data_IF_862247180558
#
_entry.id   IF_862247180558
#
_cell.length_a   1.000
_cell.length_b   1.000
_cell.length_c   1.000
_cell.angle_alpha   90.00
_cell.angle_beta   90.00
_cell.angle_gamma   90.00
#
_symmetry.space_group_name_H-M   'P 1'
#
loop_
_entity.id
_entity.type
_entity.pdbx_description
1 polymer ?
#
# COMPACT_ATOMS: atom_id res chain seq x y z
N UNK A 1 -30.91 63.71 52.34
CA UNK A 1 -30.88 62.79 52.39
C UNK A 1 -31.06 62.38 51.47
N UNK A 2 -30.36 61.94 50.18
CA UNK A 2 -30.24 61.00 48.88
C UNK A 2 -29.47 59.73 49.04
N UNK A 3 -30.71 58.87 48.49
CA UNK A 3 -30.53 57.47 47.93
C UNK A 3 -30.34 56.53 47.20
N UNK A 4 -29.17 55.87 47.17
CA UNK A 4 -28.57 54.87 46.65
C UNK A 4 -28.82 54.63 45.48
N UNK A 5 -28.06 54.41 44.28
CA UNK A 5 -27.93 52.95 43.50
C UNK A 5 -26.49 52.67 42.74
N UNK A 6 -26.10 51.84 43.14
CA UNK A 6 -24.61 51.15 42.82
C UNK A 6 -24.97 50.55 41.11
N UNK A 7 -24.45 50.88 40.50
CA UNK A 7 -24.28 50.29 38.91
C UNK A 7 -23.25 49.77 38.94
N UNK A 8 -22.43 48.16 38.76
CA UNK A 8 -21.92 47.45 38.29
C UNK A 8 -22.22 47.36 36.70
N UNK A 9 -20.94 48.38 36.05
CA UNK A 9 -21.08 47.62 34.77
C UNK A 9 -19.98 46.58 34.27
N UNK A 10 -20.11 45.63 34.49
CA UNK A 10 -19.62 44.19 34.08
C UNK A 10 -18.75 44.30 32.81
N UNK A 11 -17.78 44.64 32.28
CA UNK A 11 -17.20 44.69 31.38
C UNK A 11 -17.04 42.88 30.63
N UNK A 12 -17.90 43.12 30.26
CA UNK A 12 -17.96 41.61 29.04
C UNK A 12 -17.19 41.77 28.73
N UNK A 13 -16.21 40.65 29.06
CA UNK A 13 -15.55 39.64 28.16
C UNK A 13 -16.15 39.04 27.26
N UNK A 14 -16.44 39.53 26.01
CA UNK A 14 -16.89 38.42 24.79
C UNK A 14 -15.05 38.10 24.50
N UNK A 15 -15.10 36.66 25.04
CA UNK A 15 -13.96 36.00 24.49
C UNK A 15 -14.09 35.53 23.81
N UNK A 16 -13.88 35.41 22.31
CA UNK A 16 -14.17 35.06 21.20
C UNK A 16 -13.35 33.77 21.01
N UNK A 17 -14.29 32.44 21.60
CA UNK A 17 -13.40 31.44 21.97
C UNK A 17 -13.76 31.25 19.96
N UNK A 18 -12.44 31.74 19.65
CA UNK A 18 -12.56 30.97 18.01
C UNK A 18 -11.74 29.45 18.59
N UNK A 19 -13.12 28.54 18.45
CA UNK A 19 -12.94 27.24 17.99
C UNK A 19 -12.37 27.02 16.89
N UNK A 20 -10.73 26.04 16.76
CA UNK A 20 -10.58 25.43 15.68
C UNK A 20 -11.42 24.48 16.08
N UNK A 21 -12.31 24.63 14.73
CA UNK A 21 -13.00 23.67 14.21
C UNK A 21 -12.47 22.96 13.45
N UNK A 22 -12.06 21.79 13.96
CA UNK A 22 -11.61 20.89 13.31
C UNK A 22 -11.53 20.84 11.75
N UNK A 23 -10.83 20.43 10.41
CA UNK A 23 -11.52 20.56 9.56
C UNK A 23 -12.31 19.35 9.22
N UNK A 24 -13.42 19.77 7.99
CA UNK A 24 -14.43 19.16 8.07
C UNK A 24 -13.39 17.71 7.06
N UNK A 25 -14.31 16.85 6.71
CA UNK A 25 -13.56 15.46 6.21
C UNK A 25 -13.15 15.62 4.35
N UNK A 26 -13.73 16.85 4.15
CA UNK A 26 -13.47 16.69 2.65
C UNK A 26 -12.65 17.59 2.71
N UNK A 27 -12.18 19.13 3.67
CA UNK A 27 -11.07 19.72 3.71
C UNK A 27 -9.46 18.87 4.07
N UNK A 28 -10.22 18.30 4.91
CA UNK A 28 -8.67 17.17 5.33
C UNK A 28 -8.64 16.16 4.37
N UNK A 29 -10.06 15.63 3.21
CA UNK A 29 -9.33 15.16 2.36
C UNK A 29 -8.31 15.61 1.09
N UNK A 30 -9.63 17.23 0.64
CA UNK A 30 -8.18 18.24 0.31
C UNK A 30 -7.07 18.07 0.27
N UNK A 31 -6.63 18.35 1.61
CA UNK A 31 -4.78 18.27 2.02
C UNK A 31 -4.65 17.37 1.43
N UNK A 32 -5.07 16.40 1.60
CA UNK A 32 -4.59 14.79 1.23
C UNK A 32 -3.90 14.96 -0.43
N UNK A 33 -5.13 15.18 -0.68
CA UNK A 33 -4.75 15.53 -2.50
C UNK A 33 -3.98 16.48 -2.93
N UNK A 34 -3.55 17.42 -2.03
CA UNK A 34 -2.76 18.46 -2.38
C UNK A 34 -1.24 17.61 -1.93
N UNK A 35 -1.19 17.24 -1.00
CA UNK A 35 0.09 16.51 -0.31
C UNK A 35 0.66 14.88 -0.97
N UNK A 36 -0.20 14.07 -1.78
CA UNK A 36 -0.23 12.98 -1.84
C UNK A 36 0.99 12.62 -2.93
N UNK A 37 1.64 13.67 -3.90
CA UNK A 37 2.56 13.71 -4.80
C UNK A 37 3.90 13.98 -3.85
N UNK A 38 3.83 14.46 -2.33
CA UNK A 38 5.49 14.46 -2.17
C UNK A 38 5.93 13.09 -1.53
N UNK A 39 7.26 12.94 -1.51
CA UNK A 39 8.22 11.97 -0.96
C UNK A 39 7.71 11.82 0.06
N UNK A 40 7.75 10.50 0.74
CA UNK A 40 7.42 9.87 2.01
C UNK A 40 8.62 10.08 3.06
N UNK A 41 7.75 10.60 3.89
CA UNK A 41 8.26 11.03 5.46
C UNK A 41 7.61 11.23 6.05
N UNK A 42 7.94 11.01 7.72
CA UNK A 42 7.04 10.88 8.81
C UNK A 42 5.78 11.84 9.21
N UNK A 43 5.88 13.11 8.48
CA UNK A 43 4.85 14.26 8.73
C UNK A 43 3.89 13.62 7.81
N UNK A 44 3.85 13.61 6.66
CA UNK A 44 3.22 12.94 5.55
C UNK A 44 2.11 12.11 5.87
N UNK A 45 3.20 10.99 6.49
CA UNK A 45 2.30 9.88 6.88
C UNK A 45 1.48 9.87 8.39
N UNK A 46 1.60 11.26 9.22
CA UNK A 46 1.19 10.97 10.51
C UNK A 46 -0.24 11.66 9.71
N UNK A 47 -0.13 12.62 9.01
CA UNK A 47 -1.26 13.26 8.11
C UNK A 47 -2.46 11.90 7.72
N UNK A 48 -1.83 11.61 6.50
CA UNK A 48 -2.76 10.50 6.10
C UNK A 48 -3.00 9.34 6.95
N UNK A 49 -2.45 8.98 8.13
CA UNK A 49 -3.11 8.15 9.40
C UNK A 49 -4.01 9.06 9.64
N UNK A 50 -3.69 10.08 10.43
CA UNK A 50 -5.28 10.65 11.09
C UNK A 50 -5.94 10.93 9.95
N UNK A 51 -5.98 10.85 8.54
CA UNK A 51 -7.10 10.73 7.78
C UNK A 51 -8.03 9.69 7.47
N UNK A 52 -7.21 8.30 7.62
CA UNK A 52 -7.66 7.14 7.81
C UNK A 52 -8.15 6.54 9.00
N UNK A 53 -8.02 7.21 10.49
CA UNK A 53 -8.75 7.16 11.31
C UNK A 53 -10.45 7.87 11.46
N UNK A 54 -10.91 8.23 10.84
CA UNK A 54 -11.85 9.10 9.65
C UNK A 54 -12.46 8.17 9.01
N UNK A 55 -11.84 7.28 8.55
CA UNK A 55 -12.50 6.41 7.15
C UNK A 55 -13.73 6.14 7.56
N UNK A 56 -14.67 6.26 8.10
CA UNK A 56 -15.80 5.87 7.84
C UNK A 56 -16.66 7.08 7.44
N UNK A 57 -16.17 8.45 7.61
CA UNK A 57 -16.30 9.83 7.18
C UNK A 57 -15.99 9.54 5.46
N UNK A 58 -15.74 8.25 4.87
CA UNK A 58 -14.90 8.42 3.63
C UNK A 58 -15.36 7.35 3.06
N UNK A 59 -15.41 7.35 1.22
CA UNK A 59 -15.92 6.49 0.38
C UNK A 59 -14.74 5.38 0.31
N UNK A 60 -15.34 4.58 -0.27
CA UNK A 60 -14.41 3.14 -0.02
C UNK A 60 -12.79 3.36 -1.41
N UNK A 61 -13.45 4.33 -2.21
CA UNK A 61 -12.55 4.53 -3.41
C UNK A 61 -11.69 5.71 -2.63
N UNK A 62 -12.08 6.55 -1.84
CA UNK A 62 -11.56 7.49 -0.67
C UNK A 62 -10.37 6.75 0.21
N UNK A 63 -11.08 6.12 0.89
CA UNK A 63 -10.01 5.51 1.41
C UNK A 63 -9.14 4.26 0.68
N UNK A 64 -9.21 3.59 -0.06
CA UNK A 64 -8.44 2.90 -1.31
C UNK A 64 -7.02 3.54 -1.98
N UNK A 65 -7.96 5.27 -1.91
CA UNK A 65 -6.46 6.12 -2.19
C UNK A 65 -5.83 6.51 -1.61
N UNK A 66 -6.19 6.83 -0.23
CA UNK A 66 -5.64 7.07 0.64
C UNK A 66 -4.29 6.08 1.32
N UNK A 67 -4.57 4.58 1.42
CA UNK A 67 -3.88 3.46 1.41
C UNK A 67 -2.99 3.37 0.48
N UNK A 68 -3.85 3.70 -0.69
CA UNK A 68 -2.37 3.43 -1.66
C UNK A 68 -1.18 4.67 -1.62
N UNK A 69 -1.50 5.16 -1.68
CA UNK A 69 -0.10 6.82 -1.61
C UNK A 69 0.34 6.62 0.32
N UNK A 70 -0.44 6.23 0.91
CA UNK A 70 0.37 5.82 2.51
C UNK A 70 1.56 4.03 2.29
N UNK A 71 1.12 3.54 1.23
CA UNK A 71 1.70 2.08 0.53
C UNK A 71 2.94 2.86 0.27
N UNK A 72 2.69 3.39 -0.85
CA UNK A 72 3.89 4.18 -1.70
C UNK A 72 4.85 5.06 -0.67
N UNK A 73 4.57 5.87 0.51
CA UNK A 73 5.53 6.42 1.42
C UNK A 73 6.06 5.59 1.99
N UNK A 74 5.36 4.23 2.55
CA UNK A 74 6.20 3.46 3.17
C UNK A 74 7.41 3.06 2.60
N UNK A 75 7.07 2.42 1.30
CA UNK A 75 7.96 2.06 0.44
C UNK A 75 9.18 2.82 0.05
N UNK A 76 8.99 4.06 -0.43
CA UNK A 76 9.89 4.97 -0.44
C UNK A 76 11.03 5.37 0.61
N UNK A 77 10.70 5.30 2.00
CA UNK A 77 11.09 5.62 3.24
C UNK A 77 11.93 3.76 3.36
N UNK A 78 11.95 2.63 2.78
CA UNK A 78 12.48 1.36 2.78
C UNK A 78 11.59 0.38 3.72
N UNK A 79 10.31 0.92 4.58
CA UNK A 79 9.44 0.19 5.26
C UNK A 79 9.10 -0.86 4.63
N UNK A 80 9.25 -1.71 3.69
CA UNK A 80 8.17 -2.42 3.05
C UNK A 80 7.07 -3.36 3.29
N UNK A 81 7.30 -3.71 4.80
CA UNK A 81 6.42 -4.51 4.94
C UNK A 81 5.10 -3.73 5.99
N UNK A 82 5.41 -2.18 6.19
CA UNK A 82 4.32 -1.48 6.26
C UNK A 82 3.56 -1.25 5.21
N UNK A 83 4.45 -0.72 3.79
CA UNK A 83 3.81 -0.66 2.54
C UNK A 83 2.97 -1.81 1.80
N UNK A 84 3.54 -3.39 2.21
CA UNK A 84 2.28 -3.87 2.17
C UNK A 84 1.12 -4.26 2.57
N UNK A 85 1.33 -3.75 4.02
CA UNK A 85 -0.77 -3.39 5.25
C UNK A 85 -1.07 -2.55 4.16
N UNK A 86 -0.44 -1.62 3.79
CA UNK A 86 -1.26 -0.54 2.94
C UNK A 86 -1.95 -0.52 1.64
N UNK A 87 -1.18 -1.48 1.07
CA UNK A 87 -1.36 -1.60 -0.53
C UNK A 87 -2.31 -2.51 -0.28
N UNK A 88 -2.38 -3.79 0.49
CA UNK A 88 -3.49 -4.65 1.34
C UNK A 88 -4.84 -4.33 1.36
N UNK A 89 -4.76 -3.18 2.15
CA UNK A 89 -5.80 -2.61 2.64
C UNK A 89 -6.47 -1.43 1.64
N UNK A 90 -5.61 -1.10 0.77
CA UNK A 90 -5.74 0.03 -0.62
C UNK A 90 -6.76 -1.19 -1.83
N UNK A 91 -5.82 -2.49 -2.24
CA UNK A 91 -7.05 -3.37 -2.71
C UNK A 91 -8.07 -3.77 -2.41
N UNK A 92 -8.68 -3.77 -0.91
CA UNK A 92 -10.14 -4.06 -0.31
C UNK A 92 -11.00 -3.19 -1.28
N UNK A 93 -10.65 -2.08 -1.29
CA UNK A 93 -11.22 -0.75 -2.06
C UNK A 93 -11.40 -1.04 -3.56
N UNK A 94 -10.30 -1.21 -4.16
CA UNK A 94 -10.12 -1.12 -5.71
C UNK A 94 -8.98 -2.56 -5.90
N UNK A 95 -9.83 -3.82 -6.31
CA UNK A 95 -9.12 -5.04 -6.14
C UNK A 95 -8.34 -5.24 -7.65
N UNK A 96 -8.83 -4.16 -8.60
CA UNK A 96 -8.25 -4.30 -9.71
C UNK A 96 -6.98 -3.51 -10.06
N UNK A 97 -6.73 -3.01 -9.10
CA UNK A 97 -5.64 -1.47 -9.15
C UNK A 97 -4.30 -2.32 -9.67
N UNK A 98 -3.90 -2.30 -11.15
CA UNK A 98 -3.03 -2.56 -11.51
C UNK A 98 -1.33 -2.27 -10.63
N UNK A 99 -1.55 -0.92 -11.02
CA UNK A 99 -0.45 -0.22 -9.94
C UNK A 99 0.18 -0.95 -8.72
N UNK A 100 -0.46 -1.04 -8.08
CA UNK A 100 -0.18 -2.10 -6.60
C UNK A 100 -0.22 -3.68 -6.87
N UNK A 101 -1.06 -4.38 -8.03
CA UNK A 101 -0.42 -5.50 -8.04
C UNK A 101 1.39 -5.80 -8.94
N UNK A 102 1.46 -4.64 -9.42
CA UNK A 102 2.97 -4.20 -9.98
C UNK A 102 4.07 -4.24 -8.37
N UNK A 103 3.28 -3.32 -7.84
CA UNK A 103 4.02 -3.22 -6.47
C UNK A 103 4.06 -4.21 -5.92
N UNK A 104 3.40 -4.72 -5.32
CA UNK A 104 3.51 -5.91 -4.19
C UNK A 104 3.90 -7.38 -4.66
N UNK A 105 4.20 -7.54 -6.10
CA UNK A 105 4.23 -8.60 -7.21
C UNK A 105 6.42 -8.60 -6.38
N UNK A 106 6.79 -6.88 -7.24
CA UNK A 106 8.21 -7.09 -7.40
C UNK A 106 8.79 -6.58 -5.76
N UNK A 107 8.01 -6.29 -4.53
CA UNK A 107 8.33 -6.29 -3.21
C UNK A 107 8.32 -7.80 -3.00
N UNK A 108 7.85 -8.39 -2.93
CA UNK A 108 7.73 -9.90 -3.13
C UNK A 108 8.95 -10.27 -3.38
N UNK A 109 9.40 -10.03 -4.55
CA UNK A 109 10.66 -10.59 -5.63
C UNK A 109 11.84 -9.95 -4.62
N UNK A 110 11.75 -8.34 -4.09
CA UNK A 110 12.76 -7.97 -3.71
C UNK A 110 13.06 -8.63 -2.15
N UNK A 111 11.99 -9.14 -1.44
CA UNK A 111 11.97 -9.90 -0.17
C UNK A 111 12.78 -11.15 -0.35
N UNK A 112 13.08 -11.78 -1.69
CA UNK A 112 13.33 -13.32 -2.09
C UNK A 112 14.95 -13.24 -1.52
N UNK A 113 15.57 -12.12 -1.90
CA UNK A 113 17.18 -11.32 -1.45
C UNK A 113 17.66 -12.37 -0.31
N UNK A 114 17.33 -12.12 1.04
CA UNK A 114 18.01 -13.02 1.78
C UNK A 114 18.11 -14.47 1.82
N UNK A 115 16.84 -14.99 1.53
CA UNK A 115 17.03 -16.34 0.98
C UNK A 115 17.81 -16.94 0.10
N UNK A 116 18.15 -16.14 -1.26
CA UNK A 116 18.89 -16.60 -1.95
C UNK A 116 20.58 -16.53 -1.41
N UNK A 117 20.67 -16.01 -0.62
CA UNK A 117 22.03 -15.38 0.10
C UNK A 117 22.08 -16.39 1.33
N UNK A 118 21.83 -16.90 2.01
CA UNK A 118 20.82 -18.25 2.69
C UNK A 118 21.41 -19.57 1.78
N UNK A 119 20.84 -19.20 0.87
CA UNK A 119 21.18 -20.64 -0.28
C UNK A 119 22.15 -20.90 -0.70
N UNK A 120 22.53 -19.98 -0.86
CA UNK A 120 24.20 -19.76 -1.54
C UNK A 120 25.11 -19.90 -0.82
N UNK A 121 25.34 -19.56 0.45
CA UNK A 121 25.95 -19.91 1.73
C UNK A 121 26.34 -21.82 2.27
N UNK A 122 24.89 -22.09 2.04
CA UNK A 122 24.75 -23.22 2.44
C UNK A 122 25.15 -24.62 1.49
N UNK A 123 25.15 -23.91 0.27
CA UNK A 123 25.71 -24.74 -1.01
C UNK A 123 27.12 -24.76 -0.91
N UNK A 124 27.81 -23.77 -0.30
CA UNK A 124 29.17 -23.24 -0.58
C UNK A 124 29.59 -24.23 0.56
N UNK A 125 28.99 -24.43 1.93
CA UNK A 125 29.15 -25.00 3.01
C UNK A 125 28.94 -26.54 3.02
N UNK A 126 28.19 -27.19 1.56
CA UNK A 126 27.66 -28.04 1.39
C UNK A 126 26.50 -28.97 2.34
N UNK A 127 26.19 -27.81 2.96
CA UNK A 127 24.85 -28.22 3.92
C UNK A 127 23.46 -28.26 3.34
N UNK A 128 23.08 -29.35 3.07
CA UNK A 128 21.80 -29.85 2.00
C UNK A 128 21.23 -29.18 3.32
N UNK A 129 20.53 -29.06 4.25
CA UNK A 129 19.38 -29.05 5.37
C UNK A 129 19.37 -27.72 5.26
N UNK A 130 20.30 -26.49 5.60
CA UNK A 130 20.20 -25.20 5.34
C UNK A 130 19.95 -24.45 4.12
N UNK A 131 20.29 -25.37 2.85
CA UNK A 131 19.75 -24.97 1.95
C UNK A 131 18.60 -25.56 1.15
N UNK A 132 17.62 -26.49 1.94
CA UNK A 132 16.66 -26.77 1.73
C UNK A 132 15.61 -25.84 2.61
N UNK A 133 15.63 -25.45 3.49
CA UNK A 133 15.24 -24.50 4.57
C UNK A 133 15.44 -23.49 3.87
N UNK A 134 16.53 -22.92 3.29
CA UNK A 134 16.53 -21.39 2.38
C UNK A 134 15.73 -21.24 1.46
N UNK A 135 15.57 -22.69 0.92
CA UNK A 135 14.83 -22.53 -0.63
C UNK A 135 13.00 -22.37 -0.06
N UNK A 136 13.45 -23.10 0.87
CA UNK A 136 11.53 -23.34 1.17
C UNK A 136 11.05 -21.67 1.55
N UNK A 137 11.68 -20.76 2.30
CA UNK A 137 11.60 -19.48 2.37
C UNK A 137 11.44 -18.81 1.23
N UNK A 138 12.09 -19.15 0.28
CA UNK A 138 12.20 -18.60 -1.90
C UNK A 138 11.06 -18.92 -1.84
N UNK A 139 11.02 -19.90 -1.60
CA UNK A 139 9.37 -20.96 -2.77
C UNK A 139 8.32 -20.00 -2.00
N UNK A 140 8.34 -19.71 -0.97
CA UNK A 140 6.97 -18.80 -0.02
C UNK A 140 6.84 -17.67 -0.94
N UNK A 141 8.00 -16.95 -0.70
CA UNK A 141 7.77 -15.88 -1.54
C UNK A 141 7.61 -15.32 -2.88
N UNK A 142 8.02 -16.37 -3.36
CA UNK A 142 7.85 -16.12 -4.73
C UNK A 142 6.26 -16.49 -5.30
N UNK A 143 5.90 -17.60 -4.40
CA UNK A 143 4.40 -18.35 -4.58
C UNK A 143 3.86 -16.64 -3.93
N UNK A 144 3.72 -15.98 -3.60
CA UNK A 144 3.05 -14.67 -2.68
C UNK A 144 3.56 -13.73 -4.48
N UNK A 145 4.39 -13.41 -4.59
CA UNK A 145 4.86 -12.61 -6.07
C UNK A 145 3.85 -12.78 -7.19
N UNK A 146 4.04 -14.12 -7.47
CA UNK A 146 3.28 -14.49 -8.90
C UNK A 146 1.81 -14.30 -8.89
N UNK A 147 0.84 -14.49 -8.14
CA UNK A 147 -0.09 -13.92 -8.60
C UNK A 147 -0.44 -12.12 -8.72
N UNK A 148 0.09 -11.56 -7.78
CA UNK A 148 0.33 -9.80 -8.36
C UNK A 148 0.83 -9.55 -9.51
N UNK A 149 2.17 -10.61 -9.58
CA UNK A 149 2.50 -9.96 -10.98
C UNK A 149 1.45 -10.88 -12.20
N UNK A 150 0.77 -12.14 -12.42
CA UNK A 150 0.09 -12.53 -13.07
C UNK A 150 -1.63 -10.96 -13.43
N UNK A 151 -1.36 -10.59 -12.42
CA UNK A 151 -3.03 -9.73 -12.51
C UNK A 151 -2.25 -8.78 -13.00
N UNK A 152 -1.06 -8.18 -12.57
CA UNK A 152 -0.31 -6.45 -13.39
C UNK A 152 -0.31 -7.39 -14.93
N UNK A 153 0.53 -8.61 -15.19
CA UNK A 153 0.87 -9.12 -16.48
C UNK A 153 -0.74 -8.68 -17.25
N UNK A 154 -1.66 -9.40 -16.84
CA UNK A 154 -3.06 -9.69 -17.21
C UNK A 154 -3.97 -7.85 -17.81
N UNK A 155 -3.52 -6.95 -16.70
CA UNK A 155 -3.72 -5.55 -16.97
C UNK A 155 -2.95 -4.79 -18.18
N UNK A 156 -1.36 -4.94 -17.87
CA UNK A 156 -0.55 -4.19 -18.28
C UNK A 156 0.40 -5.32 -19.37
N UNK A 157 0.10 -5.67 -20.28
CA UNK A 157 1.02 -7.10 -20.77
C UNK A 157 2.08 -6.74 -21.05
N UNK A 158 3.37 -7.15 -20.52
CA UNK A 158 4.85 -6.37 -20.96
C UNK A 158 6.03 -7.77 -21.11
N UNK A 159 6.51 -7.93 -22.02
CA UNK A 159 7.54 -9.20 -22.14
C UNK A 159 8.18 -9.60 -21.16
N UNK A 160 9.08 -8.16 -20.18
CA UNK A 160 9.62 -8.52 -19.46
C UNK A 160 9.06 -8.95 -18.13
N UNK A 161 8.00 -8.89 -17.41
CA UNK A 161 6.81 -9.19 -16.88
C UNK A 161 6.94 -10.85 -16.59
N UNK A 162 6.19 -10.85 -18.20
CA UNK A 162 6.28 -12.23 -19.02
C UNK A 162 7.06 -12.78 -18.69
N UNK A 163 8.19 -12.63 -18.94
CA UNK A 163 9.50 -13.43 -18.87
C UNK A 163 9.71 -13.98 -17.40
N UNK A 164 9.74 -13.07 -16.41
CA UNK A 164 9.81 -13.03 -15.04
C UNK A 164 8.84 -13.91 -14.50
N UNK A 165 7.71 -13.97 -14.69
CA UNK A 165 6.67 -15.06 -14.25
C UNK A 165 6.78 -16.31 -14.26
N UNK A 166 7.31 -16.27 -15.83
CA UNK A 166 7.97 -18.00 -16.11
C UNK A 166 9.44 -18.57 -15.68
N UNK A 167 10.66 -17.63 -15.70
CA UNK A 167 11.35 -17.84 -15.00
C UNK A 167 10.99 -17.99 -13.60
N UNK A 168 9.93 -17.44 -12.50
CA UNK A 168 9.59 -17.62 -11.39
C UNK A 168 9.45 -19.08 -11.04
N UNK A 169 8.23 -19.44 -11.91
CA UNK A 169 8.31 -20.81 -11.75
C UNK A 169 8.86 -21.54 -12.46
N UNK A 170 9.78 -22.03 -12.74
CA UNK A 170 10.86 -22.97 -13.09
C UNK A 170 11.80 -22.78 -11.83
N UNK A 171 12.00 -21.14 -11.33
CA UNK A 171 13.04 -21.32 -10.24
C UNK A 171 12.25 -21.96 -8.76
N UNK A 172 11.02 -22.29 -8.85
CA UNK A 172 10.15 -22.98 -7.70
C UNK A 172 10.02 -24.35 -8.13
N UNK A 173 10.37 -24.89 -9.27
CA UNK A 173 10.16 -26.02 -9.82
C UNK A 173 8.17 -26.56 -9.80
N UNK A 174 8.15 -25.60 -10.41
CA UNK A 174 6.57 -25.52 -10.19
C UNK A 174 6.15 -25.94 -12.22
N UNK A 175 6.19 -27.11 -12.73
CA UNK A 175 6.28 -27.36 -13.59
C UNK A 175 4.45 -26.94 -14.42
N UNK A 176 3.53 -27.45 -13.73
CA UNK A 176 1.94 -27.29 -13.71
C UNK A 176 1.52 -26.08 -13.86
N UNK A 177 1.41 -25.16 -12.88
CA UNK A 177 1.16 -24.06 -13.26
C UNK A 177 0.94 -23.14 -14.60
N UNK A 178 2.53 -23.04 -15.36
CA UNK A 178 2.64 -22.05 -16.48
C UNK A 178 1.88 -23.09 -17.67
N UNK A 179 1.12 -24.43 -17.66
CA UNK A 179 0.12 -24.92 -18.39
C UNK A 179 -1.13 -23.85 -18.48
N UNK A 180 -1.30 -23.47 -17.70
CA UNK A 180 -2.67 -23.06 -17.31
C UNK A 180 -2.75 -21.30 -17.41
N UNK A 181 -1.50 -20.62 -17.61
CA UNK A 181 -0.80 -19.04 -17.33
C UNK A 181 -1.79 -18.57 -18.02
N UNK A 182 -1.88 -18.69 -19.54
CA UNK A 182 -2.53 -18.31 -20.55
C UNK A 182 -4.03 -17.79 -20.35
N UNK A 183 -4.68 -18.58 -19.74
CA UNK A 183 -6.19 -18.84 -19.54
C UNK A 183 -6.42 -18.31 -17.93
N UNK A 184 -5.33 -18.27 -17.22
CA UNK A 184 -5.74 -17.04 -16.00
C UNK A 184 -4.99 -15.38 -16.19
N UNK A 185 -4.47 -15.30 -16.58
CA UNK A 185 -4.12 -14.11 -17.64
C UNK A 185 -5.10 -13.78 -18.41
N UNK A 186 -5.82 -14.39 -19.47
CA UNK A 186 -7.46 -13.84 -19.91
C UNK A 186 -8.08 -13.41 -19.05
N UNK A 187 -8.57 -14.41 -17.72
CA UNK A 187 -9.26 -14.22 -16.76
C UNK A 187 -9.01 -13.33 -16.09
N UNK A 188 -7.59 -12.68 -15.43
CA UNK A 188 -7.05 -11.84 -14.67
C UNK A 188 -7.33 -10.40 -15.45
N UNK A 189 -7.58 -10.17 -16.77
CA UNK A 189 -7.57 -9.01 -17.41
C UNK A 189 -8.70 -8.54 -17.21
N UNK A 190 -9.90 -8.79 -16.65
CA UNK A 190 -11.13 -8.43 -16.31
C UNK A 190 -11.04 -7.45 -15.64
N UNK A 191 -11.79 -6.10 -15.58
CA UNK A 191 -12.03 -4.98 -14.63
C UNK A 191 -10.56 -4.20 -13.94
N UNK A 192 -9.52 -4.30 -15.17
CA UNK A 192 -8.31 -3.58 -14.72
C UNK A 192 -8.54 -1.83 -14.63
N UNK A 193 -7.98 -1.26 -13.86
CA UNK A 193 -7.51 -0.31 -13.71
C UNK A 193 -6.47 -0.09 -13.16
N UNK A 194 -5.74 1.14 -14.41
CA UNK A 194 -4.56 1.56 -13.64
C UNK A 194 -4.50 3.44 -13.72
N UNK A 195 -5.41 4.01 -12.98
CA UNK A 195 -5.68 5.23 -12.54
C UNK A 195 -6.50 5.20 -11.75
N UNK A 196 -6.10 5.69 -10.11
CA UNK A 196 -6.82 5.32 -9.30
C UNK A 196 -7.33 6.91 -9.14
N UNK A 197 -8.86 7.17 -9.73
CA UNK A 197 -9.48 8.13 -9.64
C UNK A 197 -10.45 8.79 -8.27
N UNK A 198 -10.34 10.52 -7.72
CA UNK A 198 -10.84 10.55 -6.65
C UNK A 198 -11.86 10.73 -6.52
N UNK A 199 -12.91 10.46 -7.31
CA UNK A 199 -14.07 9.94 -7.46
C UNK A 199 -14.68 8.93 -8.03
#
# INVERSE_FOLDING_TARGET
MKRKLFLITILCLTYFISFAQGDNIDDAYLKYKVSRNVKGNTKSIENLSALLKRSSELSVKQVANVEYHLGRMYEEMGTVDSAIVHYENSLKGEPNYSVIHRALGFIYLAKTKPAVTKMNEASKAKDATSNAKAFAEYKLLVKKAIPYLEKYQACEPDEQTLATINNLYKSIKDLESPKTLDARLKANAVNCVSLLEDE
#
